data_IF_094518657022
#
_entry.id   IF_094518657022
#
_cell.length_a   1.000
_cell.length_b   1.000
_cell.length_c   1.000
_cell.angle_alpha   90.00
_cell.angle_beta   90.00
_cell.angle_gamma   90.00
#
_symmetry.space_group_name_H-M   'P 1'
#
loop_
_entity.id
_entity.type
_entity.pdbx_description
1 polymer ?
#
# COMPACT_ATOMS: atom_id res chain seq x y z
N UNK A 1 -11.17 -11.15 -8.53
CA UNK A 1 -10.59 -10.42 -9.82
C UNK A 1 -9.44 -9.71 -9.29
N UNK A 2 -9.27 -9.21 -7.96
CA UNK A 2 -8.42 -8.40 -7.00
C UNK A 2 -6.58 -8.86 -7.80
N UNK A 3 -6.62 -10.58 -7.38
CA UNK A 3 -5.67 -11.09 -7.42
C UNK A 3 -4.92 -11.62 -8.78
N UNK A 4 -6.19 -11.75 -9.68
CA UNK A 4 -5.83 -11.97 -11.09
C UNK A 4 -5.07 -10.52 -11.77
N UNK A 5 -5.65 -9.42 -11.37
CA UNK A 5 -5.37 -7.76 -11.70
C UNK A 5 -3.87 -7.59 -10.90
N UNK A 6 -3.55 -8.20 -9.53
CA UNK A 6 -2.53 -8.22 -9.51
C UNK A 6 -1.31 -8.98 -10.11
N UNK A 7 -1.37 -10.29 -10.56
CA UNK A 7 -0.95 -11.02 -11.21
C UNK A 7 -0.16 -10.24 -12.48
N UNK A 8 -1.52 -9.85 -13.02
CA UNK A 8 -1.23 -9.39 -14.00
C UNK A 8 -0.26 -8.12 -14.75
N UNK A 9 -0.35 -7.38 -13.21
CA UNK A 9 0.65 -6.07 -13.14
C UNK A 9 1.63 -5.68 -13.20
N UNK A 10 1.96 -7.20 -12.55
CA UNK A 10 3.37 -7.70 -11.83
C UNK A 10 4.22 -8.13 -12.92
N UNK A 11 3.71 -9.26 -13.62
CA UNK A 11 3.99 -9.79 -14.69
C UNK A 11 4.24 -8.72 -15.63
N UNK A 12 3.23 -7.48 -16.28
CA UNK A 12 4.10 -6.63 -16.94
C UNK A 12 4.91 -5.40 -16.35
N UNK A 13 5.49 -6.06 -15.41
CA UNK A 13 6.82 -5.00 -14.53
C UNK A 13 6.24 -4.20 -14.22
N UNK A 14 4.99 -4.13 -13.53
CA UNK A 14 4.45 -2.92 -12.15
C UNK A 14 4.78 -3.68 -11.27
N UNK A 15 4.29 -2.06 -10.34
CA UNK A 15 3.56 -2.63 -8.57
C UNK A 15 2.05 -1.83 -8.55
N UNK A 16 1.54 -2.90 -7.63
CA UNK A 16 0.00 -2.65 -6.93
C UNK A 16 0.23 -2.60 -5.37
N UNK A 17 -0.90 -1.77 -5.25
CA UNK A 17 -0.76 -1.41 -3.76
C UNK A 17 -2.49 -1.95 -3.05
N UNK A 18 -2.84 -2.87 -2.57
CA UNK A 18 -3.80 -2.80 -1.99
C UNK A 18 -5.01 -1.90 -1.55
N UNK A 19 -5.24 -0.79 -2.12
CA UNK A 19 -5.83 0.44 -1.54
C UNK A 19 -7.48 0.30 -0.59
N UNK A 20 -8.05 -0.67 -1.77
CA UNK A 20 -9.73 -0.64 -1.03
C UNK A 20 -10.01 -0.91 -0.16
N UNK A 21 -9.52 -2.28 0.39
CA UNK A 21 -9.70 -2.65 1.62
C UNK A 21 -9.17 -1.47 3.18
N UNK A 22 -8.31 -0.74 2.48
CA UNK A 22 -6.78 -0.17 3.16
C UNK A 22 -8.20 1.21 3.50
N UNK A 23 -8.44 1.81 2.33
CA UNK A 23 -9.28 2.97 2.63
C UNK A 23 -11.00 3.08 2.59
N UNK A 24 -11.29 1.46 1.95
CA UNK A 24 -13.03 1.30 2.09
C UNK A 24 -13.36 1.26 3.61
N UNK A 25 -13.00 1.46 5.08
CA UNK A 25 -13.62 1.75 6.09
C UNK A 25 -13.44 3.03 6.42
N UNK A 26 -13.01 4.21 6.07
CA UNK A 26 -12.76 5.25 5.83
C UNK A 26 -13.69 6.17 5.28
N UNK A 27 -13.79 5.58 4.02
CA UNK A 27 -15.41 6.42 3.25
C UNK A 27 -16.30 5.83 3.46
N UNK A 28 -16.40 4.50 4.14
CA UNK A 28 -17.14 4.19 5.10
C UNK A 28 -18.10 4.86 5.96
N UNK A 29 -17.30 5.41 6.71
CA UNK A 29 -17.09 5.53 8.34
C UNK A 29 -17.72 7.17 8.30
N UNK A 30 -16.74 8.02 7.26
CA UNK A 30 -16.73 9.14 6.87
C UNK A 30 -17.26 10.19 5.62
N UNK A 31 -18.51 9.19 5.01
CA UNK A 31 -18.64 9.45 3.68
C UNK A 31 -18.78 10.81 3.07
N UNK A 32 -19.27 11.73 3.76
CA UNK A 32 -19.42 13.08 3.61
C UNK A 32 -18.23 14.03 3.65
N UNK A 33 -16.92 13.51 4.19
CA UNK A 33 -15.40 13.93 4.07
C UNK A 33 -14.56 13.13 3.15
N UNK A 34 -15.06 12.15 2.92
CA UNK A 34 -14.17 11.40 1.98
C UNK A 34 -14.85 11.38 0.42
N UNK A 35 -15.82 11.50 0.16
CA UNK A 35 -16.62 11.64 -1.03
C UNK A 35 -16.53 12.81 -1.43
N UNK A 36 -16.74 13.24 -2.80
CA UNK A 36 -17.22 14.36 -3.63
C UNK A 36 -18.77 14.66 -3.88
N UNK A 37 -19.30 15.55 -3.92
CA UNK A 37 -20.96 15.65 -3.90
C UNK A 37 -21.72 15.20 -4.75
N UNK A 38 -20.82 13.92 -5.62
CA UNK A 38 -21.91 12.98 -6.29
C UNK A 38 -21.59 11.50 -5.86
N UNK A 39 -20.82 11.41 -4.49
CA UNK A 39 -20.84 10.58 -3.89
C UNK A 39 -19.88 9.10 -4.47
N UNK A 40 -19.65 9.30 -5.53
CA UNK A 40 -19.05 8.37 -6.42
C UNK A 40 -17.02 8.64 -6.59
N UNK A 41 -16.92 9.70 -6.97
CA UNK A 41 -15.53 10.58 -6.75
C UNK A 41 -14.61 10.79 -5.09
N UNK A 42 -13.35 10.66 -4.66
CA UNK A 42 -13.02 10.84 -3.79
C UNK A 42 -13.47 12.61 -3.70
N UNK A 43 -13.07 12.93 -2.62
CA UNK A 43 -13.16 14.13 -2.36
C UNK A 43 -11.62 15.09 -2.42
N UNK A 44 -11.22 15.81 -1.97
CA UNK A 44 -9.68 16.38 -1.90
C UNK A 44 -9.40 15.92 -0.92
N UNK A 45 -9.51 15.78 0.52
CA UNK A 45 -9.07 14.96 1.52
C UNK A 45 -9.49 13.37 1.16
N UNK A 46 -9.93 12.52 0.59
CA UNK A 46 -10.11 11.05 -0.32
C UNK A 46 -9.05 10.93 -1.15
N UNK A 47 -8.73 12.03 -2.29
CA UNK A 47 -7.13 11.84 -2.64
C UNK A 47 -6.31 12.30 -2.59
N UNK A 48 -6.09 12.73 -1.31
CA UNK A 48 -5.07 12.65 -0.05
C UNK A 48 -4.93 11.46 0.74
N UNK A 49 -5.69 11.04 1.17
CA UNK A 49 -5.51 9.45 2.22
C UNK A 49 -4.91 8.60 0.71
N UNK A 50 -5.76 8.98 -0.45
CA UNK A 50 -5.31 7.86 -1.38
C UNK A 50 -3.57 8.47 -1.75
N UNK A 51 -3.59 9.22 -2.32
CA UNK A 51 -2.15 9.65 -2.65
C UNK A 51 -1.00 9.17 -1.33
N UNK A 52 -1.28 9.16 -0.22
CA UNK A 52 -0.40 9.52 0.95
C UNK A 52 -0.15 7.57 1.00
N UNK A 53 -1.50 6.96 0.70
CA UNK A 53 -0.94 5.50 1.07
C UNK A 53 -0.35 4.64 -0.18
N UNK A 54 -0.51 5.41 -1.71
CA UNK A 54 0.17 5.17 -2.67
C UNK A 54 1.81 5.95 -2.92
N UNK A 55 2.18 6.85 -2.01
CA UNK A 55 3.44 7.34 -2.00
C UNK A 55 5.07 6.82 -1.99
N UNK A 56 4.64 6.07 -0.18
CA UNK A 56 5.98 4.76 0.00
C UNK A 56 6.35 3.86 -1.42
N UNK A 57 5.38 3.69 -2.45
CA UNK A 57 5.63 3.00 -3.19
C UNK A 57 6.17 3.52 -4.25
N UNK A 58 5.70 4.67 -5.18
CA UNK A 58 5.67 5.78 -6.24
C UNK A 58 7.21 5.53 -5.63
N UNK A 59 8.12 6.12 -4.37
CA UNK A 59 9.47 6.73 -3.98
C UNK A 59 10.13 5.80 -4.06
N UNK A 60 9.92 4.49 -3.52
CA UNK A 60 10.82 3.37 -4.15
C UNK A 60 10.93 2.60 -5.49
N UNK A 61 9.79 3.03 -6.12
CA UNK A 61 9.67 3.22 -8.10
C UNK A 61 10.57 3.63 -8.64
N UNK A 62 11.01 4.93 -7.78
CA UNK A 62 11.80 5.69 -8.06
C UNK A 62 13.17 6.14 -7.50
N UNK A 63 13.31 5.29 -6.99
CA UNK A 63 14.77 5.18 -5.86
C UNK A 63 14.83 6.39 -4.79
N UNK A 64 13.83 6.94 -4.75
CA UNK A 64 13.78 7.98 -3.55
C UNK A 64 12.87 7.48 -1.97
N UNK A 65 13.07 6.07 -1.98
CA UNK A 65 12.67 5.56 -0.18
C UNK A 65 13.66 4.33 -0.11
N UNK A 66 14.40 3.75 0.95
CA UNK A 66 14.51 4.96 1.90
C UNK A 66 15.93 6.28 1.77
N UNK A 67 16.13 7.11 1.94
CA UNK A 67 17.37 7.79 2.19
C UNK A 67 18.22 7.25 2.88
N UNK A 68 17.98 6.39 3.89
CA UNK A 68 19.48 5.63 4.64
C UNK A 68 19.18 4.16 3.92
N UNK A 69 20.63 3.46 3.80
CA UNK A 69 20.98 2.32 3.16
C UNK A 69 20.77 0.79 3.82
N UNK A 70 20.06 0.65 4.70
CA UNK A 70 18.88 -0.15 5.32
C UNK A 70 17.62 -0.18 5.15
N UNK A 71 16.92 -0.40 3.73
CA UNK A 71 15.85 -0.44 3.73
C UNK A 71 15.56 -2.18 4.92
N UNK A 72 14.70 -1.71 5.77
CA UNK A 72 14.70 -2.67 7.20
C UNK A 72 14.30 -4.01 6.46
N UNK A 73 14.81 -5.47 6.82
CA UNK A 73 14.25 -6.50 5.80
C UNK A 73 12.85 -6.52 5.91
N UNK A 74 12.26 -7.22 5.01
CA UNK A 74 11.18 -7.57 4.86
C UNK A 74 10.47 -8.47 6.08
N UNK A 75 9.38 -7.53 7.04
CA UNK A 75 9.37 -8.53 8.15
C UNK A 75 7.92 -9.61 8.12
N UNK A 76 8.87 -10.54 8.45
CA UNK A 76 8.29 -11.84 8.20
C UNK A 76 6.74 -11.74 8.92
N UNK A 77 7.08 -11.15 10.56
CA UNK A 77 5.45 -11.00 11.69
C UNK A 77 4.55 -10.69 11.07
N UNK A 78 4.84 -9.57 10.06
CA UNK A 78 3.75 -8.64 9.10
C UNK A 78 3.14 -8.77 7.87
N UNK A 79 3.93 -10.46 7.93
CA UNK A 79 3.81 -11.13 6.15
C UNK A 79 4.62 -10.83 5.35
N UNK A 80 5.48 -10.10 5.35
CA UNK A 80 6.75 -9.42 4.38
C UNK A 80 7.04 -10.64 3.93
N UNK A 81 7.74 -10.54 2.60
CA UNK A 81 9.15 -11.20 2.23
C UNK A 81 8.81 -11.70 1.47
N UNK A 82 9.31 -12.32 0.30
CA UNK A 82 9.30 -12.77 -1.20
C UNK A 82 8.88 -14.11 -0.94
N UNK A 83 7.91 -14.36 -2.34
CA UNK A 83 6.82 -15.87 -2.29
C UNK A 83 6.91 -15.40 -4.03
N UNK A 84 5.95 -16.61 -4.54
CA UNK A 84 5.62 -16.35 -6.10
C UNK A 84 4.31 -14.97 -6.22
N UNK A 85 4.71 -14.94 -7.15
CA UNK A 85 3.36 -13.87 -7.69
C UNK A 85 2.32 -13.89 -7.70
N UNK A 86 1.86 -15.31 -7.57
CA UNK A 86 0.36 -15.80 -7.52
C UNK A 86 -0.08 -16.22 -6.28
N UNK A 87 0.81 -16.48 -5.02
CA UNK A 87 0.93 -16.23 -3.69
C UNK A 87 0.52 -15.00 -2.79
N UNK A 88 1.76 -13.77 -3.66
CA UNK A 88 1.67 -12.78 -3.77
C UNK A 88 0.96 -11.91 -3.18
N UNK A 89 0.01 -12.16 -4.60
CA UNK A 89 -1.22 -11.85 -5.33
C UNK A 89 -2.87 -12.52 -4.41
N UNK A 90 -2.72 -13.38 -4.00
CA UNK A 90 -3.68 -14.23 -3.13
C UNK A 90 -3.51 -13.72 -1.78
N UNK A 91 -2.37 -13.18 -1.12
CA UNK A 91 -2.28 -12.96 -0.05
C UNK A 91 -2.79 -11.08 0.21
N UNK A 92 -2.21 -10.34 -0.55
CA UNK A 92 -2.80 -9.00 -0.67
C UNK A 92 -3.89 -8.63 -0.90
N UNK A 93 -5.23 -9.32 -1.55
CA UNK A 93 -6.55 -9.33 -1.47
C UNK A 93 -6.94 -9.55 0.12
N UNK A 94 -6.11 -9.81 1.16
CA UNK A 94 -6.42 -10.03 2.39
C UNK A 94 -5.48 -9.01 2.90
N UNK A 95 -4.67 -8.33 2.90
CA UNK A 95 -3.99 -7.29 4.00
C UNK A 95 -4.28 -5.79 3.44
N UNK A 96 -4.80 -5.46 3.79
CA UNK A 96 -4.88 -3.64 3.44
C UNK A 96 -3.61 -3.03 3.36
N UNK A 97 -3.09 -2.18 2.74
CA UNK A 97 -1.98 -1.63 2.41
C UNK A 97 -0.53 -2.11 1.70
N UNK A 98 -1.00 -3.14 1.30
CA UNK A 98 0.31 -4.44 0.83
C UNK A 98 0.60 -3.63 -0.30
N UNK A 99 2.01 -3.77 -0.36
CA UNK A 99 1.92 -3.74 -1.71
C UNK A 99 2.92 -4.93 -2.48
N UNK A 100 2.57 -5.11 -3.89
CA UNK A 100 3.38 -6.53 -4.71
C UNK A 100 4.33 -5.82 -5.98
N UNK A 101 5.11 -6.52 -6.13
CA UNK A 101 6.09 -5.81 -7.22
C UNK A 101 7.03 -7.03 -6.99
N UNK A 102 7.26 -7.20 -8.38
CA UNK A 102 8.77 -8.16 -8.57
C UNK A 102 9.76 -8.06 -8.06
N UNK A 103 10.33 -9.29 -7.56
CA UNK A 103 11.70 -9.53 -7.26
C UNK A 103 12.24 -10.63 -7.68
N UNK A 104 13.79 -10.20 -7.13
CA UNK A 104 14.93 -11.54 -7.73
C UNK A 104 15.42 -12.30 -6.22
N UNK A 105 15.49 -13.27 -6.79
CA UNK A 105 16.58 -13.90 -5.73
C UNK A 105 17.64 -15.34 -6.37
N UNK A 106 18.76 -14.58 -6.03
CA UNK A 106 20.17 -14.54 -6.26
C UNK A 106 19.85 -14.85 -7.99
N UNK A 107 19.88 -13.33 -8.45
CA UNK A 107 20.05 -13.22 -10.05
C UNK A 107 18.69 -14.10 -10.88
N UNK A 108 17.67 -13.95 -10.13
CA UNK A 108 16.37 -14.99 -10.97
C UNK A 108 15.59 -14.28 -10.58
N UNK A 109 14.69 -14.04 -11.67
CA UNK A 109 13.32 -13.49 -11.55
C UNK A 109 12.04 -14.31 -10.74
N UNK A 110 12.67 -15.69 -11.13
CA UNK A 110 11.77 -17.01 -11.02
C UNK A 110 12.19 -18.41 -10.27
N UNK A 111 11.27 -18.91 -10.12
CA UNK A 111 11.61 -20.14 -9.16
C UNK A 111 10.27 -21.22 -9.34
N UNK A 112 10.31 -21.90 -8.50
CA UNK A 112 9.23 -23.30 -8.83
C UNK A 112 7.56 -22.83 -8.72
N UNK A 113 7.65 -21.92 -8.10
CA UNK A 113 6.05 -21.39 -8.38
C UNK A 113 5.94 -20.43 -9.37
N UNK A 114 6.59 -19.84 -10.42
CA UNK A 114 6.48 -19.27 -11.14
C UNK A 114 7.62 -17.65 -10.92
N UNK A 115 7.10 -16.45 -11.44
CA UNK A 115 7.95 -15.41 -11.02
C UNK A 115 8.06 -14.95 -9.86
N UNK A 116 8.69 -14.25 -9.05
CA UNK A 116 8.76 -13.87 -7.55
C UNK A 116 8.18 -12.51 -7.28
N UNK A 117 7.62 -12.53 -6.22
CA UNK A 117 7.33 -11.14 -6.09
C UNK A 117 7.40 -10.64 -4.80
N UNK A 118 8.05 -9.87 -4.35
CA UNK A 118 7.72 -9.15 -3.41
C UNK A 118 6.67 -8.53 -2.74
N UNK A 119 6.53 -8.95 -1.00
CA UNK A 119 4.89 -8.62 -0.30
C UNK A 119 5.63 -7.44 0.53
N UNK A 120 4.99 -6.22 0.54
CA UNK A 120 5.86 -5.28 1.43
C UNK A 120 4.06 -4.32 2.33
N UNK A 121 4.50 -4.18 3.65
CA UNK A 121 3.34 -3.16 3.96
C UNK A 121 4.16 -1.99 4.43
N UNK A 122 4.02 -1.28 3.37
CA UNK A 122 5.20 0.50 3.81
C UNK A 122 4.30 1.27 4.07
N UNK A 123 3.05 1.19 4.50
CA UNK A 123 2.39 2.51 5.07
C UNK A 123 2.10 1.30 6.99
N UNK A 124 2.75 2.43 7.31
CA UNK A 124 2.86 2.18 8.87
C UNK A 124 1.61 3.39 9.32
N UNK A 125 0.55 3.05 9.21
CA UNK A 125 -0.70 3.62 10.18
C UNK A 125 -0.10 3.37 10.99
N UNK A 126 0.75 4.78 11.46
CA UNK A 126 0.80 5.39 12.87
C UNK A 126 -0.79 5.77 13.63
N UNK A 127 -1.24 5.23 14.77
CA UNK A 127 -2.89 5.71 15.29
C UNK A 127 -2.74 6.46 15.30
N UNK A 128 -3.77 7.46 14.22
CA UNK A 128 -4.29 8.88 14.41
C UNK A 128 -3.37 10.07 15.10
N UNK A 129 -2.49 10.33 14.37
CA UNK A 129 -2.30 11.46 14.99
C UNK A 129 -3.00 12.59 14.25
N UNK A 130 -3.86 12.68 13.66
CA UNK A 130 -4.71 13.63 13.14
C UNK A 130 -5.49 14.44 14.34
N UNK A 131 -6.02 13.69 15.19
CA UNK A 131 -6.70 14.71 16.10
C UNK A 131 -5.94 15.02 17.00
N UNK A 132 -4.33 15.19 17.51
CA UNK A 132 -3.06 15.88 17.97
C UNK A 132 -3.52 17.18 17.92
N UNK A 133 -3.36 17.80 16.49
CA UNK A 133 -3.29 19.25 15.87
C UNK A 133 -4.10 20.00 15.57
N UNK A 134 -5.96 19.07 16.02
CA UNK A 134 -6.60 19.81 16.08
C UNK A 134 -7.26 20.52 17.69
N UNK A 135 -6.48 19.97 18.45
CA UNK A 135 -6.89 19.87 19.83
C UNK A 135 -6.00 21.18 20.15
N UNK A 136 -5.38 21.73 19.95
CA UNK A 136 -3.72 22.76 21.00
C UNK A 136 -4.01 23.78 19.76
N UNK A 137 -5.37 23.91 19.02
CA UNK A 137 -5.78 25.43 18.53
C UNK A 137 -6.94 25.82 19.22
N UNK A 138 -7.57 24.54 20.00
CA UNK A 138 -8.93 24.94 20.78
C UNK A 138 -8.33 25.50 22.15
N UNK A 139 -7.27 25.27 22.59
CA UNK A 139 -7.52 25.79 24.04
C UNK A 139 -6.55 27.02 23.81
N UNK A 140 -6.21 27.68 23.04
CA UNK A 140 -5.55 29.22 23.25
C UNK A 140 -6.79 30.27 22.61
N UNK A 141 -8.06 30.20 23.35
CA UNK A 141 -8.57 31.85 23.40
C UNK A 141 -9.68 31.61 25.04
#
# INVERSE_FOLDING_TARGET
MAAAQTVAVVEAGGRTVSLGDLLGPHFVAMPEEMFSADRFHPSPAGYAQAAAALLPSVATALGLWPVDPEEPDPDRLRGEGVTSVADAATRAVRMPGSEVSGADVGGRERGPGGRWAMLRRRLRLVPDSARVMAQDAIDDD
#
